data_IF_267899404840
#
_entry.id   IF_267899404840
#
_cell.length_a   1.000
_cell.length_b   1.000
_cell.length_c   1.000
_cell.angle_alpha   90.00
_cell.angle_beta   90.00
_cell.angle_gamma   90.00
#
_symmetry.space_group_name_H-M   'P 1'
#
loop_
_entity.id
_entity.type
_entity.pdbx_description
1 polymer ?
#
# COMPACT_ATOMS: atom_id res chain seq x y z
N UNK A 1 -25.61 -7.26 11.32
CA UNK A 1 -23.76 -7.89 11.12
C UNK A 1 -23.71 -8.13 9.52
N UNK A 2 -23.95 -6.89 8.65
CA UNK A 2 -23.41 -7.15 7.02
C UNK A 2 -21.67 -7.80 7.06
N UNK A 3 -21.84 -9.14 6.67
CA UNK A 3 -20.34 -9.71 5.97
C UNK A 3 -20.64 -9.45 4.74
N UNK A 4 -19.19 -8.43 4.02
CA UNK A 4 -19.23 -8.46 2.94
C UNK A 4 -19.30 -9.53 2.21
N UNK A 5 -19.32 -10.09 1.10
CA UNK A 5 -19.20 -11.05 0.42
C UNK A 5 -17.35 -10.85 -0.08
N UNK A 6 -16.85 -12.24 -0.30
CA UNK A 6 -15.53 -12.09 -1.30
C UNK A 6 -15.44 -11.36 -2.19
N UNK A 7 -14.95 -10.32 -2.72
CA UNK A 7 -15.08 -10.00 -3.88
C UNK A 7 -14.16 -10.10 -5.52
N UNK A 8 -13.20 -11.21 -4.90
CA UNK A 8 -12.10 -11.55 -5.50
C UNK A 8 -10.77 -10.75 -5.23
N UNK A 9 -9.71 -11.20 -5.73
CA UNK A 9 -8.83 -10.11 -5.58
C UNK A 9 -8.41 -8.69 -6.05
N UNK A 10 -8.66 -7.37 -4.68
CA UNK A 10 -8.92 -5.96 -5.09
C UNK A 10 -7.35 -5.29 -5.45
N UNK A 11 -7.83 -4.50 -6.14
CA UNK A 11 -6.06 -4.29 -6.63
C UNK A 11 -6.19 -3.30 -5.57
N UNK A 12 -4.73 -3.16 -4.58
CA UNK A 12 -4.05 -2.29 -3.71
C UNK A 12 -4.42 -0.74 -4.28
N UNK A 13 -5.02 0.05 -3.46
CA UNK A 13 -5.17 1.23 -3.51
C UNK A 13 -3.33 2.37 -3.49
N UNK A 14 -3.84 3.39 -4.20
CA UNK A 14 -1.96 4.06 -4.44
C UNK A 14 -2.10 4.89 -2.56
N UNK A 15 -0.70 5.23 -2.52
CA UNK A 15 -0.57 6.28 -1.26
C UNK A 15 -1.12 7.08 -1.08
N UNK A 16 -1.09 7.71 -0.11
CA UNK A 16 -1.93 9.03 0.12
C UNK A 16 -0.64 10.08 -0.28
N UNK A 17 -1.49 11.22 -0.58
CA UNK A 17 -0.74 12.40 -1.04
C UNK A 17 -0.16 13.61 0.34
N UNK A 18 1.44 13.61 0.13
CA UNK A 18 1.80 14.05 1.05
C UNK A 18 2.14 13.34 2.90
N UNK A 19 2.21 12.17 2.66
CA UNK A 19 3.31 11.29 3.32
C UNK A 19 4.69 11.72 3.49
N UNK A 20 4.96 11.73 4.34
CA UNK A 20 6.89 11.71 4.97
C UNK A 20 7.30 10.06 3.93
N UNK A 21 8.15 9.87 3.57
CA UNK A 21 8.99 9.01 3.49
C UNK A 21 10.36 8.92 3.36
N UNK A 22 11.05 7.68 4.07
CA UNK A 22 12.12 7.64 4.59
C UNK A 22 12.84 6.12 3.50
N UNK A 23 13.94 5.93 3.62
CA UNK A 23 15.21 5.41 2.97
C UNK A 23 14.67 5.49 1.07
N UNK A 24 13.91 6.42 0.78
CA UNK A 24 14.36 6.32 -1.01
C UNK A 24 14.25 7.44 -0.86
N UNK A 25 14.51 8.01 -2.51
CA UNK A 25 15.08 9.25 -3.01
C UNK A 25 13.31 10.38 -3.26
N UNK A 26 12.56 9.80 -3.38
CA UNK A 26 11.02 10.57 -3.13
C UNK A 26 9.84 9.27 -3.14
N UNK A 27 8.51 10.11 -3.00
CA UNK A 27 7.84 9.21 -2.89
C UNK A 27 7.51 8.26 -3.83
N UNK A 28 7.03 6.82 -3.29
CA UNK A 28 6.52 5.84 -4.57
C UNK A 28 5.07 5.70 -4.17
N UNK A 29 4.96 5.30 -6.08
CA UNK A 29 3.37 4.96 -6.41
C UNK A 29 3.36 3.54 -6.57
N UNK A 30 2.05 3.43 -6.97
CA UNK A 30 1.56 1.51 -7.10
C UNK A 30 2.50 1.36 -8.66
N UNK A 31 2.60 2.59 -9.30
CA UNK A 31 3.37 2.31 -10.87
C UNK A 31 4.73 2.47 -10.73
N UNK A 32 5.63 2.43 -9.83
CA UNK A 32 7.03 2.21 -9.38
C UNK A 32 6.87 0.68 -9.37
N UNK A 33 6.46 0.38 -8.11
CA UNK A 33 6.05 -0.86 -7.69
C UNK A 33 5.37 -2.38 -8.86
N UNK A 34 4.90 -1.75 -10.09
CA UNK A 34 4.58 -2.74 -10.77
C UNK A 34 5.51 -3.93 -10.92
N UNK A 35 5.25 -5.31 -10.80
CA UNK A 35 6.06 -6.27 -11.53
C UNK A 35 7.07 -6.57 -10.01
N UNK A 36 6.76 -6.09 -9.16
CA UNK A 36 7.27 -6.66 -7.74
C UNK A 36 6.00 -7.47 -7.12
N UNK A 37 6.79 -8.21 -6.26
CA UNK A 37 5.83 -8.65 -5.05
C UNK A 37 6.36 -7.80 -3.76
N UNK A 38 4.89 -7.11 -3.28
CA UNK A 38 5.18 -5.79 -2.39
C UNK A 38 4.05 -6.15 -0.86
N UNK A 39 5.12 -6.30 0.12
CA UNK A 39 4.64 -6.44 1.38
C UNK A 39 4.44 -5.33 1.94
N UNK A 40 3.11 -5.14 2.65
CA UNK A 40 2.49 -3.88 3.48
C UNK A 40 3.01 -4.25 4.55
N UNK A 41 3.87 -3.74 5.73
CA UNK A 41 3.93 -3.95 6.66
C UNK A 41 3.44 -2.65 8.22
N UNK A 42 2.46 -3.01 8.57
CA UNK A 42 2.01 -1.80 9.39
C UNK A 42 2.35 -1.70 11.09
N UNK A 43 3.01 -1.23 11.21
CA UNK A 43 3.96 -1.41 12.79
C UNK A 43 3.72 0.29 12.86
N UNK A 44 4.56 0.01 14.93
CA UNK A 44 4.57 1.52 14.92
C UNK A 44 5.88 1.30 16.10
N UNK A 45 6.32 2.10 16.89
CA UNK A 45 7.65 2.10 17.29
C UNK A 45 7.51 1.90 18.82
N UNK A 46 6.42 1.71 19.22
CA UNK A 46 5.96 1.42 20.49
C UNK A 46 4.69 2.24 20.81
#
# INVERSE_FOLDING_TARGET
MFRLPFMGPVSAPEFPLGLDWLNTEGPLSMTDLRGKIVILDFWTYG
#
